data_IF_085962827366
#
_entry.id   IF_085962827366
#
_cell.length_a   1.000
_cell.length_b   1.000
_cell.length_c   1.000
_cell.angle_alpha   90.00
_cell.angle_beta   90.00
_cell.angle_gamma   90.00
#
_symmetry.space_group_name_H-M   'P 1'
#
loop_
_entity.id
_entity.type
_entity.pdbx_description
1 polymer ?
#
# COMPACT_ATOMS: atom_id res chain seq x y z
N UNK A 1 23.89 17.67 27.36
CA UNK A 1 22.62 17.98 26.47
C UNK A 1 21.73 16.92 26.24
N UNK A 2 20.98 16.58 27.18
CA UNK A 2 20.21 14.84 27.02
C UNK A 2 19.35 14.81 25.64
N UNK A 3 19.63 13.37 24.93
CA UNK A 3 18.65 13.23 24.05
C UNK A 3 17.48 13.91 24.00
N UNK A 4 16.85 14.53 22.69
CA UNK A 4 15.68 15.13 22.64
C UNK A 4 14.95 13.72 21.86
N UNK A 5 14.14 12.98 22.55
CA UNK A 5 12.96 12.13 22.18
C UNK A 5 12.28 12.09 21.25
N UNK A 6 11.87 13.27 20.69
CA UNK A 6 10.87 14.10 20.10
C UNK A 6 11.30 14.71 18.58
N UNK A 7 12.60 15.65 18.65
CA UNK A 7 13.72 15.11 17.72
C UNK A 7 13.93 13.95 17.07
N UNK A 8 14.39 13.08 18.05
CA UNK A 8 14.79 11.51 17.24
C UNK A 8 14.05 11.00 16.17
N UNK A 9 12.65 11.31 16.93
CA UNK A 9 11.37 10.74 16.35
C UNK A 9 10.88 11.78 15.45
N UNK A 10 11.06 12.91 15.02
CA UNK A 10 10.88 13.88 14.08
C UNK A 10 9.17 14.08 14.48
N UNK A 11 8.66 14.02 15.56
CA UNK A 11 7.27 14.67 16.02
C UNK A 11 7.38 15.88 17.17
N UNK A 12 6.51 16.57 17.20
CA UNK A 12 6.04 17.56 18.08
C UNK A 12 6.57 17.32 19.60
N UNK A 13 6.87 18.11 20.21
CA UNK A 13 6.45 17.66 22.11
C UNK A 13 5.19 17.61 22.34
N UNK A 14 3.88 18.09 21.63
CA UNK A 14 2.41 17.85 22.01
C UNK A 14 1.97 16.84 21.05
N UNK A 15 2.76 15.66 20.54
CA UNK A 15 2.24 14.85 19.84
C UNK A 15 1.54 13.98 20.27
N UNK A 16 0.30 13.49 19.49
CA UNK A 16 -0.33 12.38 20.52
C UNK A 16 0.51 10.74 20.03
N UNK A 17 -0.20 10.12 21.16
CA UNK A 17 0.26 8.56 21.59
C UNK A 17 0.53 7.85 19.73
N UNK A 18 -0.70 8.23 18.88
CA UNK A 18 -0.94 8.02 17.42
C UNK A 18 0.21 8.59 16.77
N UNK A 19 0.34 9.64 16.92
CA UNK A 19 1.32 10.51 16.31
C UNK A 19 2.95 10.18 16.47
N UNK A 20 3.09 9.71 17.79
CA UNK A 20 4.63 8.83 18.57
C UNK A 20 4.61 7.62 17.97
N UNK A 21 3.62 6.67 17.91
CA UNK A 21 3.67 5.36 17.07
C UNK A 21 3.85 5.50 15.62
N UNK A 22 3.62 6.97 14.92
CA UNK A 22 3.77 7.17 13.43
C UNK A 22 4.83 7.48 12.93
N UNK A 23 5.55 8.70 14.18
CA UNK A 23 7.42 8.51 14.09
C UNK A 23 8.16 7.50 14.32
N UNK A 24 7.62 6.98 15.15
CA UNK A 24 8.91 5.47 15.16
C UNK A 24 8.37 4.39 13.65
N UNK A 25 7.67 4.08 13.53
CA UNK A 25 7.68 3.69 12.45
C UNK A 25 8.24 3.89 10.88
N UNK A 26 7.92 5.59 10.98
CA UNK A 26 8.83 5.92 9.97
C UNK A 26 10.49 6.21 9.89
N UNK A 27 10.68 6.57 10.97
CA UNK A 27 12.52 6.17 11.70
C UNK A 27 13.01 4.81 11.84
N UNK A 28 12.32 3.86 11.98
CA UNK A 28 12.59 2.82 12.28
C UNK A 28 13.14 1.76 11.16
N UNK A 29 11.74 1.84 9.99
CA UNK A 29 12.21 2.05 8.54
C UNK A 29 13.59 2.95 8.45
N UNK A 30 13.55 3.58 8.37
CA UNK A 30 14.35 4.66 7.50
C UNK A 30 16.05 4.10 7.88
N UNK A 31 16.15 3.85 9.24
CA UNK A 31 17.42 3.08 9.78
C UNK A 31 17.39 1.76 10.26
N UNK A 32 16.30 0.78 9.58
CA UNK A 32 16.66 -0.67 9.02
C UNK A 32 17.99 -1.50 8.90
N UNK A 33 18.85 -1.94 9.46
CA UNK A 33 20.08 -2.37 9.12
C UNK A 33 20.05 -3.00 7.77
N UNK A 34 19.00 -3.42 7.50
CA UNK A 34 18.61 -4.22 5.83
C UNK A 34 18.77 -3.19 4.92
N UNK A 35 18.28 -1.99 4.89
CA UNK A 35 18.32 -0.87 4.12
C UNK A 35 19.86 -0.55 4.11
N UNK A 36 21.10 -0.60 5.28
CA UNK A 36 22.26 -0.05 5.24
C UNK A 36 23.14 -0.94 5.21
N UNK A 37 22.64 -2.29 4.44
CA UNK A 37 23.61 -3.37 4.31
C UNK A 37 24.77 -3.49 3.28
N UNK A 38 24.60 -2.71 2.31
CA UNK A 38 25.56 -2.41 1.38
C UNK A 38 26.12 -0.89 1.57
N UNK A 39 25.98 -0.56 2.74
CA UNK A 39 26.96 0.78 3.29
C UNK A 39 28.29 0.19 3.92
N UNK A 40 29.24 1.60 4.30
CA UNK A 40 30.39 1.36 4.52
C UNK A 40 30.35 0.97 6.27
N UNK A 41 31.42 0.68 6.77
CA UNK A 41 30.83 -0.09 8.50
C UNK A 41 31.26 1.54 8.81
N UNK A 42 31.09 2.34 8.63
CA UNK A 42 30.38 4.00 9.28
C UNK A 42 29.18 3.83 9.25
N UNK A 43 28.52 3.75 8.19
CA UNK A 43 27.52 3.80 7.83
C UNK A 43 26.30 3.02 8.52
N UNK A 44 26.68 1.98 8.58
CA UNK A 44 26.18 0.78 9.25
C UNK A 44 26.12 1.07 10.84
N UNK A 45 27.79 0.94 10.99
CA UNK A 45 27.32 1.52 12.82
C UNK A 45 26.52 3.01 13.21
N UNK A 46 26.31 3.89 12.20
CA UNK A 46 25.71 5.27 12.63
C UNK A 46 23.94 4.37 12.44
N UNK A 47 23.65 3.66 11.37
CA UNK A 47 22.29 3.39 11.23
C UNK A 47 21.66 2.61 12.56
N UNK A 48 22.82 1.65 12.82
CA UNK A 48 22.49 0.82 14.15
C UNK A 48 22.30 1.42 15.45
N UNK A 49 23.09 2.66 15.64
CA UNK A 49 22.81 3.81 16.90
C UNK A 49 21.59 4.51 16.85
N UNK A 50 21.43 5.13 15.75
CA UNK A 50 20.08 5.80 15.26
C UNK A 50 18.89 4.97 15.22
N UNK A 51 18.90 3.51 14.95
CA UNK A 51 17.79 2.62 15.40
C UNK A 51 17.29 2.54 17.05
N UNK A 52 18.71 2.14 17.53
CA UNK A 52 18.86 2.24 18.77
C UNK A 52 18.01 3.21 19.68
N UNK A 53 18.41 4.29 19.11
CA UNK A 53 17.64 5.84 19.54
C UNK A 53 16.32 5.90 19.28
N UNK A 54 16.01 5.18 17.95
CA UNK A 54 14.73 5.63 18.00
C UNK A 54 13.90 4.53 18.82
N UNK A 55 14.32 3.17 18.92
CA UNK A 55 13.55 2.45 19.52
C UNK A 55 13.70 3.02 21.29
N UNK A 56 14.46 3.62 21.53
CA UNK A 56 14.54 4.33 23.22
C UNK A 56 13.53 5.41 23.39
N UNK A 57 13.18 6.02 22.26
CA UNK A 57 12.35 7.34 22.00
C UNK A 57 10.89 6.80 22.02
N UNK A 58 10.35 5.77 21.03
CA UNK A 58 10.01 5.17 21.47
C UNK A 58 8.74 4.45 22.66
N UNK A 59 10.05 4.15 23.25
CA UNK A 59 9.40 3.19 24.84
C UNK A 59 9.29 4.28 25.65
N UNK A 60 10.23 5.45 25.59
CA UNK A 60 9.54 6.29 26.59
C UNK A 60 8.97 7.46 26.51
N UNK A 61 8.51 7.72 24.76
CA UNK A 61 7.40 8.67 24.96
C UNK A 61 5.52 7.65 24.95
N UNK A 62 5.53 6.49 24.28
CA UNK A 62 4.89 5.47 24.11
C UNK A 62 3.45 5.24 25.44
N UNK A 63 4.54 5.40 26.44
CA UNK A 63 4.31 5.19 28.01
C UNK A 63 3.94 6.50 28.67
N UNK A 64 2.54 6.42 28.78
CA UNK A 64 2.14 8.28 29.58
C UNK A 64 2.32 8.54 30.94
N UNK A 65 3.49 7.36 31.83
CA UNK A 65 3.82 7.99 32.81
C UNK A 65 5.54 8.08 32.43
N UNK A 66 6.05 7.27 31.59
CA UNK A 66 7.74 7.38 31.35
C UNK A 66 8.13 8.51 30.76
N UNK A 67 6.68 9.25 30.02
CA UNK A 67 6.92 10.26 28.73
C UNK A 67 6.54 11.80 30.15
N UNK A 68 5.64 11.20 30.99
CA UNK A 68 5.81 12.54 32.06
C UNK A 68 7.16 12.79 32.93
N UNK A 69 7.95 11.81 33.14
CA UNK A 69 8.70 11.80 33.69
C UNK A 69 9.85 12.06 33.00
N UNK A 70 9.84 12.05 31.09
CA UNK A 70 10.89 12.61 30.56
C UNK A 70 10.96 14.26 30.40
N UNK A 71 9.02 14.21 30.53
CA UNK A 71 9.14 15.82 29.99
C UNK A 71 9.25 16.74 31.54
N UNK A 72 9.45 16.15 32.40
CA UNK A 72 9.40 16.74 33.86
C UNK A 72 11.06 17.26 34.29
N UNK A 73 12.04 16.25 33.55
CA UNK A 73 13.13 15.51 34.03
C UNK A 73 14.17 15.37 33.30
N UNK A 74 13.96 14.83 31.90
CA UNK A 74 14.23 14.70 30.50
C UNK A 74 15.20 13.87 31.10
N UNK A 75 16.03 13.11 30.14
CA UNK A 75 17.00 11.85 30.34
C UNK A 75 17.40 11.55 31.60
N UNK A 76 18.16 12.59 32.62
CA UNK A 76 18.37 12.20 33.79
C UNK A 76 17.57 11.85 34.40
N UNK A 77 16.14 12.62 34.51
CA UNK A 77 15.27 11.49 35.30
C UNK A 77 14.64 10.16 35.08
N UNK A 78 14.68 9.73 33.95
CA UNK A 78 15.00 8.24 33.61
C UNK A 78 15.60 7.29 34.13
N UNK A 79 17.35 7.69 34.65
CA UNK A 79 18.14 7.27 35.50
C UNK A 79 17.85 7.57 36.98
N UNK A 80 17.06 8.28 37.35
CA UNK A 80 16.49 8.83 38.52
C UNK A 80 15.80 7.11 39.27
N UNK A 81 15.11 6.78 38.56
CA UNK A 81 14.43 5.85 38.98
C UNK A 81 14.71 4.11 39.22
N UNK A 82 16.33 3.88 38.90
CA UNK A 82 16.97 2.51 39.13
C UNK A 82 17.85 2.88 40.30
N UNK A 83 17.32 3.24 41.99
CA UNK A 83 18.25 3.20 42.74
C UNK A 83 17.77 3.25 44.55
N UNK A 84 16.76 1.90 45.04
CA UNK A 84 17.05 1.77 46.53
C UNK A 84 16.87 0.42 46.70
N UNK A 85 17.90 -0.27 46.91
CA UNK A 85 17.87 -1.52 47.35
C UNK A 85 18.94 -2.07 47.81
N UNK A 86 19.72 -1.60 48.69
CA UNK A 86 21.17 -2.23 49.77
C UNK A 86 22.53 -1.35 50.13
N UNK A 87 21.83 -1.41 51.44
CA UNK A 87 22.59 -0.81 52.21
C UNK A 87 23.77 0.16 52.77
N UNK A 88 23.34 1.43 53.54
CA UNK A 88 24.61 2.23 53.88
C UNK A 88 24.87 3.26 53.85
N UNK A 89 23.73 4.17 54.78
CA UNK A 89 25.09 5.58 55.13
C UNK A 89 24.00 6.43 54.58
N UNK A 90 23.60 7.36 55.24
CA UNK A 90 23.25 9.11 55.89
C UNK A 90 23.14 10.12 54.81
N UNK A 91 21.98 10.55 55.00
CA UNK A 91 21.83 11.96 54.26
C UNK A 91 20.66 12.08 52.91
N UNK A 92 19.72 12.35 52.96
CA UNK A 92 18.49 13.31 53.72
C UNK A 92 18.55 14.45 52.50
N UNK A 93 17.78 14.29 51.48
CA UNK A 93 17.11 15.36 51.35
C UNK A 93 15.53 15.50 51.11
N UNK A 94 14.92 16.67 51.41
CA UNK A 94 14.02 17.31 52.34
C UNK A 94 12.21 17.47 50.86
N UNK A 95 11.04 16.74 51.11
CA UNK A 95 10.26 17.01 50.49
C UNK A 95 9.14 15.79 49.98
N UNK A 96 8.32 15.14 50.78
CA UNK A 96 6.95 14.18 50.53
C UNK A 96 6.48 14.79 50.10
N UNK A 97 5.40 14.19 49.52
CA UNK A 97 4.12 14.45 48.90
C UNK A 97 3.48 12.79 48.82
N UNK A 98 1.77 13.54 49.25
CA UNK A 98 1.60 12.41 50.53
C UNK A 98 1.09 11.13 49.38
N UNK A 99 1.47 9.86 50.36
CA UNK A 99 0.54 8.35 50.23
C UNK A 99 -0.50 8.69 51.19
N UNK A 100 -1.22 8.53 50.80
CA UNK A 100 -2.61 8.52 51.51
C UNK A 100 -4.22 8.27 50.44
N UNK A 101 -4.62 7.07 50.56
CA UNK A 101 -5.92 6.79 50.39
C UNK A 101 -6.02 5.47 49.33
N UNK A 102 -6.18 4.68 49.70
CA UNK A 102 -6.97 3.46 49.72
C UNK A 102 -6.66 2.06 50.29
N UNK A 103 -7.74 1.40 51.03
CA UNK A 103 -7.20 0.36 51.31
C UNK A 103 -6.88 -1.39 50.70
N UNK A 104 -6.61 -2.58 51.37
CA UNK A 104 -6.34 -3.46 51.18
C UNK A 104 -7.63 -4.32 50.65
N UNK A 105 -7.32 -5.15 49.57
CA UNK A 105 -8.50 -6.33 49.12
C UNK A 105 -9.17 -6.70 47.94
N UNK A 106 -7.95 -6.76 47.12
CA UNK A 106 -8.32 -8.15 46.15
C UNK A 106 -7.32 -8.28 45.82
N UNK A 107 -6.43 -9.74 45.66
CA UNK A 107 -5.76 -10.27 45.08
C UNK A 107 -6.48 -11.34 44.16
N UNK A 108 -6.01 -10.80 43.08
CA UNK A 108 -6.54 -11.67 41.61
C UNK A 108 -6.22 -11.37 40.51
N UNK A 109 -4.98 -11.41 39.77
CA UNK A 109 -4.16 -12.35 38.79
C UNK A 109 -2.99 -12.22 38.83
N UNK A 110 -1.95 -13.01 38.74
CA UNK A 110 -0.76 -12.84 38.91
C UNK A 110 -0.61 -13.36 37.07
N UNK A 111 0.85 -13.05 36.79
CA UNK A 111 1.34 -13.82 35.35
C UNK A 111 2.43 -13.01 35.53
N UNK A 112 3.42 -13.87 34.98
CA UNK A 112 5.08 -13.40 35.50
C UNK A 112 5.73 -12.67 34.25
N UNK A 113 6.59 -11.25 34.53
CA UNK A 113 7.05 -10.57 33.47
C UNK A 113 6.95 -9.20 34.01
N UNK A 114 6.69 -8.31 34.83
CA UNK A 114 7.19 -6.94 35.07
C UNK A 114 8.50 -6.58 34.62
N UNK A 115 8.68 -5.99 33.65
CA UNK A 115 10.18 -5.72 33.46
C UNK A 115 10.39 -4.14 33.90
N UNK A 116 11.87 -4.41 35.44
CA UNK A 116 11.71 -3.37 35.45
C UNK A 116 12.79 -2.82 34.69
N UNK A 117 13.01 -1.68 34.07
CA UNK A 117 13.94 -0.88 33.01
C UNK A 117 14.85 0.16 33.46
N UNK A 118 16.21 -0.04 33.79
CA UNK A 118 16.97 0.85 34.68
C UNK A 118 17.87 1.43 32.88
N UNK A 119 17.91 2.46 32.98
CA UNK A 119 18.78 3.53 31.76
C UNK A 119 20.18 3.97 32.01
N UNK A 120 21.38 2.86 31.99
CA UNK A 120 22.07 3.19 31.75
C UNK A 120 23.29 3.93 30.48
N UNK A 121 23.60 4.59 30.16
CA UNK A 121 23.93 4.70 28.84
C UNK A 121 25.75 5.79 29.47
N UNK A 122 26.81 4.72 30.22
CA UNK A 122 27.28 4.50 29.98
C UNK A 122 28.31 3.36 30.07
N UNK A 123 29.57 2.65 29.32
CA UNK A 123 29.78 1.11 29.25
C UNK A 123 30.63 0.59 29.73
N UNK A 124 31.04 -0.76 30.10
CA UNK A 124 32.05 -1.72 30.70
C UNK A 124 31.41 -2.03 32.03
N UNK A 125 30.91 -3.56 32.01
CA UNK A 125 30.52 -4.44 33.03
C UNK A 125 29.84 -5.44 33.03
N UNK A 126 30.29 -6.51 33.03
CA UNK A 126 30.09 -7.82 33.33
C UNK A 126 28.35 -8.14 34.29
N UNK A 127 28.15 -9.05 33.71
CA UNK A 127 26.61 -9.52 34.80
C UNK A 127 25.42 -8.92 34.19
N UNK A 128 24.63 -10.50 33.81
CA UNK A 128 23.38 -10.40 32.97
C UNK A 128 21.79 -9.90 33.49
N UNK A 129 21.60 -8.58 33.46
CA UNK A 129 19.96 -8.37 33.36
C UNK A 129 19.86 -7.18 32.64
N UNK A 130 18.89 -7.65 31.28
CA UNK A 130 18.07 -6.20 30.70
C UNK A 130 18.85 -4.82 30.37
N UNK A 131 19.87 -4.30 30.03
CA UNK A 131 20.49 -3.05 29.37
C UNK A 131 19.40 -2.88 27.80
N UNK A 132 19.62 -1.91 27.58
CA UNK A 132 18.61 -1.83 25.93
C UNK A 132 19.56 -2.55 25.08
N UNK A 133 18.84 -3.82 25.05
CA UNK A 133 19.64 -4.64 23.79
C UNK A 133 19.30 -4.29 22.41
N UNK A 134 20.17 -4.42 21.53
CA UNK A 134 19.70 -4.28 19.97
C UNK A 134 18.46 -5.19 19.35
N UNK A 135 18.77 -6.49 20.46
CA UNK A 135 17.03 -7.65 19.87
C UNK A 135 16.16 -6.52 20.60
N UNK A 136 16.04 -6.22 21.51
CA UNK A 136 14.58 -5.56 21.92
C UNK A 136 14.60 -4.46 20.98
N UNK A 137 15.14 -3.96 20.10
CA UNK A 137 14.35 -2.57 19.30
C UNK A 137 14.19 -3.60 17.87
N UNK A 138 14.86 -4.57 17.57
CA UNK A 138 14.21 -5.68 16.50
C UNK A 138 13.00 -6.02 16.97
N UNK A 139 12.93 -6.48 18.02
CA UNK A 139 11.77 -7.18 18.88
C UNK A 139 10.20 -6.41 18.85
N UNK A 140 10.34 -5.36 19.13
CA UNK A 140 9.82 -3.61 19.42
C UNK A 140 9.43 -3.75 17.57
N UNK A 141 10.04 -3.63 16.95
CA UNK A 141 10.13 -3.77 15.20
C UNK A 141 9.39 -4.66 14.65
N UNK A 142 9.71 -6.09 15.46
CA UNK A 142 8.67 -7.03 14.33
C UNK A 142 7.57 -7.17 15.07
N UNK A 143 7.38 -6.62 16.32
CA UNK A 143 5.81 -6.65 16.95
C UNK A 143 5.04 -5.23 16.24
N UNK A 144 5.58 -4.20 15.61
CA UNK A 144 4.99 -3.54 14.54
C UNK A 144 5.18 -3.76 12.97
N UNK A 145 6.06 -4.67 12.47
CA UNK A 145 5.77 -5.17 11.12
C UNK A 145 5.24 -6.74 10.75
N UNK A 146 5.03 -7.35 11.89
CA UNK A 146 5.01 -8.91 11.74
C UNK A 146 3.67 -9.89 12.44
N UNK A 147 2.87 -8.24 13.12
CA UNK A 147 1.44 -8.90 13.37
C UNK A 147 0.79 -8.07 12.26
N UNK A 148 0.48 -8.75 11.32
CA UNK A 148 -0.81 -8.23 9.99
C UNK A 148 -1.54 -7.53 9.94
N UNK A 149 -1.45 -6.89 9.46
CA UNK A 149 -2.49 -5.60 8.80
C UNK A 149 -2.35 -4.62 7.63
N UNK A 150 -2.74 -3.79 7.20
CA UNK A 150 -2.68 -4.25 5.98
C UNK A 150 -2.24 -3.05 4.94
N UNK A 151 -0.72 -3.06 5.06
CA UNK A 151 0.25 -2.18 4.58
C UNK A 151 1.62 -2.74 3.84
N UNK A 152 1.89 -4.30 3.97
CA UNK A 152 2.94 -4.55 4.05
C UNK A 152 3.07 -4.83 2.47
N UNK A 153 2.33 -4.08 1.46
CA UNK A 153 2.43 -3.95 -0.16
C UNK A 153 2.88 -2.61 -0.43
N UNK A 154 3.32 -1.15 0.89
CA UNK A 154 3.59 0.08 0.23
C UNK A 154 5.39 0.15 0.32
N UNK A 155 5.54 -0.48 -0.96
CA UNK A 155 7.00 0.12 -1.82
C UNK A 155 7.76 1.63 -1.41
N UNK A 156 8.57 1.49 -0.32
CA UNK A 156 9.34 2.56 -0.70
C UNK A 156 9.04 3.91 0.67
N UNK A 157 9.48 4.11 1.83
CA UNK A 157 9.50 5.08 2.11
C UNK A 157 10.40 6.72 1.66
N UNK A 158 11.12 6.24 0.33
CA UNK A 158 11.97 7.10 -0.15
C UNK A 158 11.69 8.84 -0.46
N UNK A 159 10.58 8.99 -0.16
CA UNK A 159 9.60 10.17 -0.79
C UNK A 159 9.41 10.91 0.58
N UNK A 160 10.13 10.85 1.68
CA UNK A 160 10.53 12.18 2.51
C UNK A 160 11.74 13.00 3.07
N UNK A 161 12.62 12.88 2.60
CA UNK A 161 13.70 13.63 1.77
C UNK A 161 13.14 14.99 1.06
N UNK A 162 12.59 14.58 0.19
CA UNK A 162 11.97 15.33 -0.70
C UNK A 162 10.94 16.40 -0.23
N UNK A 163 10.52 15.83 0.77
CA UNK A 163 9.48 17.00 1.69
C UNK A 163 9.58 18.23 1.79
N UNK A 164 11.32 18.01 2.79
CA UNK A 164 11.77 19.01 3.56
C UNK A 164 12.64 20.28 2.15
N UNK A 165 13.06 19.15 1.28
CA UNK A 165 13.52 20.82 0.44
C UNK A 165 12.93 21.32 -0.54
N UNK A 166 11.29 20.93 -0.35
CA UNK A 166 10.68 21.93 -1.31
C UNK A 166 9.51 22.88 -0.28
N UNK A 167 9.83 23.53 0.86
CA UNK A 167 9.22 24.37 1.43
C UNK A 167 10.25 25.58 0.86
N UNK A 168 11.37 26.03 0.00
CA UNK A 168 11.61 27.00 -0.01
C UNK A 168 11.71 27.63 -1.37
N UNK A 169 10.90 27.01 -2.58
CA UNK A 169 10.48 27.41 -3.45
C UNK A 169 8.96 26.91 -3.92
N UNK A 170 8.43 27.95 -3.86
CA UNK A 170 6.27 28.04 -4.03
C UNK A 170 6.27 27.73 -5.04
N UNK A 171 6.29 26.01 -5.80
CA UNK A 171 6.02 25.54 -7.22
C UNK A 171 5.09 24.75 -6.58
N UNK A 172 3.96 24.45 -6.34
CA UNK A 172 3.08 23.15 -6.46
C UNK A 172 3.84 22.12 -7.67
N UNK A 173 4.59 21.06 -7.33
CA UNK A 173 4.75 20.02 -8.51
C UNK A 173 3.52 19.77 -8.68
N UNK A 174 2.89 19.71 -9.89
CA UNK A 174 1.59 19.10 -9.93
C UNK A 174 1.83 18.05 -9.56
N UNK A 175 0.87 16.93 -8.80
CA UNK A 175 0.80 15.32 -8.39
C UNK A 175 0.84 15.07 -9.81
N UNK A 176 1.37 14.63 -10.45
CA UNK A 176 1.32 13.50 -11.63
C UNK A 176 0.28 13.18 -11.27
N UNK A 177 -1.14 13.18 -12.13
CA UNK A 177 -2.32 13.00 -12.37
C UNK A 177 -1.92 11.58 -12.21
N UNK A 178 -2.19 10.67 -11.19
CA UNK A 178 -2.54 9.47 -11.41
C UNK A 178 -2.74 9.07 -12.48
N UNK A 179 -2.35 8.09 -13.38
CA UNK A 179 -2.88 7.65 -14.78
C UNK A 179 -3.78 6.92 -14.44
N UNK A 180 -5.27 7.42 -14.96
CA UNK A 180 -6.64 6.49 -14.64
C UNK A 180 -6.48 5.22 -16.10
N UNK A 181 -5.39 4.85 -16.02
CA UNK A 181 -5.17 3.59 -17.34
C UNK A 181 -5.65 2.53 -16.63
N UNK A 182 -6.08 2.20 -15.12
CA UNK A 182 -6.74 1.09 -15.10
C UNK A 182 -8.26 1.24 -14.77
N UNK A 183 -9.05 2.52 -14.92
CA UNK A 183 -10.58 3.16 -14.84
C UNK A 183 -10.90 2.81 -16.11
N UNK A 184 -12.39 2.58 -16.23
CA UNK A 184 -12.85 2.69 -17.88
C UNK A 184 -13.37 4.59 -17.82
N UNK A 185 -12.78 4.97 -18.75
CA UNK A 185 -13.49 6.41 -18.80
C UNK A 185 -15.31 6.59 -19.13
N UNK A 186 -15.19 8.07 -18.46
CA UNK A 186 -16.85 8.28 -19.04
C UNK A 186 -16.81 8.30 -20.17
N UNK A 187 -17.99 7.87 -20.51
CA UNK A 187 -18.66 7.35 -22.00
C UNK A 187 -18.01 5.90 -22.46
N UNK A 188 -17.66 5.24 -22.15
CA UNK A 188 -17.42 3.61 -22.33
C UNK A 188 -18.33 2.85 -22.22
N UNK A 189 -18.41 2.07 -23.30
CA UNK A 189 -20.04 1.11 -23.42
C UNK A 189 -19.12 0.27 -23.20
N UNK A 190 -20.36 -0.18 -22.08
CA UNK A 190 -20.23 -1.56 -21.18
C UNK A 190 -21.83 -2.41 -21.30
N UNK A 191 -20.99 -3.80 -21.63
CA UNK A 191 -22.12 -5.21 -21.57
C UNK A 191 -22.25 -5.10 -19.79
N UNK A 192 -23.09 -5.27 -19.37
CA UNK A 192 -23.56 -6.01 -18.05
C UNK A 192 -23.84 -7.39 -18.35
N UNK A 193 -22.88 -8.22 -17.75
CA UNK A 193 -22.49 -9.41 -17.18
C UNK A 193 -22.65 -9.85 -15.55
N UNK A 194 -22.87 -11.18 -15.53
CA UNK A 194 -22.82 -12.01 -14.18
C UNK A 194 -23.82 -10.94 -12.94
N UNK A 195 -25.05 -10.09 -13.17
CA UNK A 195 -25.03 -9.64 -11.76
C UNK A 195 -26.44 -11.08 -11.36
N UNK A 196 -26.66 -10.37 -9.64
CA UNK A 196 -27.60 -11.37 -9.55
C UNK A 196 -29.16 -11.10 -9.70
N UNK A 197 -29.12 -9.77 -10.23
CA UNK A 197 -30.84 -9.62 -10.53
C UNK A 197 -30.40 -9.67 -12.33
N UNK A 198 -31.19 -10.51 -12.69
CA UNK A 198 -30.66 -10.70 -14.30
C UNK A 198 -31.47 -10.38 -15.38
N UNK A 199 -32.62 -9.45 -14.99
CA UNK A 199 -33.50 -8.40 -15.84
C UNK A 199 -32.70 -7.39 -16.80
N UNK A 200 -31.11 -7.57 -16.09
CA UNK A 200 -29.95 -6.31 -16.47
C UNK A 200 -29.03 -6.88 -16.91
N UNK A 201 -28.71 -8.34 -17.24
CA UNK A 201 -27.78 -9.21 -17.73
C UNK A 201 -27.69 -8.93 -19.38
N UNK A 202 -27.09 -8.87 -19.82
CA UNK A 202 -27.11 -8.68 -21.70
C UNK A 202 -27.07 -7.54 -22.13
N UNK A 203 -27.95 -6.52 -21.23
CA UNK A 203 -28.10 -4.98 -21.55
C UNK A 203 -26.86 -4.26 -21.61
N UNK A 204 -26.72 -3.22 -23.00
CA UNK A 204 -25.36 -2.02 -22.63
C UNK A 204 -25.76 -1.18 -22.14
N UNK A 205 -24.73 -0.23 -21.64
CA UNK A 205 -24.74 0.78 -21.03
C UNK A 205 -23.46 1.72 -21.55
N UNK A 206 -23.70 3.18 -20.85
CA UNK A 206 -22.73 3.91 -20.58
C UNK A 206 -22.04 4.30 -19.25
N UNK A 207 -20.74 3.92 -19.44
CA UNK A 207 -20.14 4.58 -17.77
C UNK A 207 -20.20 5.95 -17.61
N UNK A 208 -20.94 6.07 -16.77
CA UNK A 208 -20.88 7.98 -16.44
C UNK A 208 -19.72 8.53 -15.03
N UNK A 209 -19.14 7.56 -14.34
CA UNK A 209 -18.49 7.81 -13.49
C UNK A 209 -17.64 6.14 -12.49
N UNK A 210 -16.85 6.67 -11.95
CA UNK A 210 -16.17 5.34 -11.13
C UNK A 210 -15.98 6.13 -9.85
N UNK A 211 -16.56 5.31 -9.07
CA UNK A 211 -16.91 5.59 -7.50
C UNK A 211 -15.69 5.18 -6.93
N UNK A 212 -14.53 5.61 -6.53
CA UNK A 212 -13.47 4.83 -5.70
C UNK A 212 -13.70 4.57 -4.27
N UNK A 213 -14.35 5.65 -3.89
CA UNK A 213 -14.66 5.10 -2.30
C UNK A 213 -15.32 3.71 -2.16
N UNK A 214 -16.52 3.17 -3.52
CA UNK A 214 -17.09 2.21 -3.08
C UNK A 214 -16.71 1.06 -3.99
N UNK A 215 -15.27 1.41 -5.15
CA UNK A 215 -15.04 0.79 -5.99
C UNK A 215 -16.03 0.11 -6.84
N UNK A 216 -16.80 0.75 -7.29
CA UNK A 216 -17.88 0.72 -8.12
C UNK A 216 -18.27 1.78 -9.35
N UNK A 217 -18.66 1.28 -10.39
CA UNK A 217 -19.12 1.99 -11.86
C UNK A 217 -20.48 2.44 -11.20
N UNK A 218 -20.96 3.75 -12.04
CA UNK A 218 -21.90 4.62 -12.16
C UNK A 218 -22.18 3.80 -13.48
N UNK A 219 -23.65 3.17 -13.85
CA UNK A 219 -23.72 2.71 -15.78
C UNK A 219 -25.22 3.06 -15.76
N UNK A 220 -25.12 4.19 -16.99
CA UNK A 220 -26.60 4.56 -17.09
C UNK A 220 -27.31 3.79 -17.85
N UNK A 221 -28.15 3.04 -17.83
CA UNK A 221 -29.06 1.93 -18.91
C UNK A 221 -30.04 2.19 -19.28
N UNK A 222 -30.62 2.55 -20.23
CA UNK A 222 -31.55 2.61 -20.87
C UNK A 222 -32.39 4.10 -20.00
N UNK A 223 -31.13 5.27 -19.04
CA UNK A 223 -32.01 6.41 -18.81
C UNK A 223 -31.88 6.07 -17.17
N UNK A 224 -31.74 4.86 -17.20
CA UNK A 224 -31.45 4.62 -15.24
C UNK A 224 -30.32 4.60 -14.92
N UNK A 225 -29.30 5.20 -14.05
CA UNK A 225 -28.11 4.62 -13.48
C UNK A 225 -28.09 4.24 -12.30
N UNK A 226 -26.94 2.63 -12.66
CA UNK A 226 -26.86 1.45 -11.59
C UNK A 226 -25.48 1.62 -11.10
N UNK A 227 -25.32 1.37 -9.70
CA UNK A 227 -24.45 1.16 -9.49
C UNK A 227 -23.63 -0.49 -9.69
N UNK A 228 -22.66 -0.61 -11.02
CA UNK A 228 -22.04 -1.89 -11.48
C UNK A 228 -20.50 -2.08 -10.30
N UNK A 229 -20.51 -3.46 -9.93
CA UNK A 229 -18.93 -3.51 -9.57
C UNK A 229 -18.21 -3.89 -11.24
N UNK A 230 -17.06 -3.93 -10.97
CA UNK A 230 -16.06 -4.15 -11.87
C UNK A 230 -15.94 -5.42 -12.54
N UNK A 231 -16.27 -6.69 -12.14
CA UNK A 231 -16.39 -7.74 -12.06
C UNK A 231 -17.42 -7.92 -13.19
N UNK A 232 -18.44 -7.53 -13.20
CA UNK A 232 -20.36 -7.64 -13.91
C UNK A 232 -19.97 -6.31 -14.98
N UNK A 233 -18.96 -5.92 -15.49
CA UNK A 233 -18.88 -4.89 -17.01
C UNK A 233 -17.78 -5.94 -17.97
N UNK A 234 -18.50 -5.52 -19.35
CA UNK A 234 -17.69 -6.12 -20.11
C UNK A 234 -17.30 -5.22 -20.98
N UNK A 235 -16.20 -4.69 -21.61
CA UNK A 235 -16.31 -3.36 -22.63
C UNK A 235 -16.38 -3.82 -23.37
N UNK A 236 -17.29 -2.75 -24.52
CA UNK A 236 -17.99 -2.81 -25.63
C UNK A 236 -16.24 -1.86 -26.45
N UNK A 237 -15.90 -2.44 -27.33
CA UNK A 237 -15.53 -1.84 -28.14
C UNK A 237 -15.75 -1.74 -29.67
N UNK A 238 -15.66 -0.56 -29.98
CA UNK A 238 -15.95 -0.36 -31.43
C UNK A 238 -14.66 -0.03 -32.39
N UNK A 239 -14.61 -1.07 -33.59
CA UNK A 239 -13.58 -0.48 -34.87
C UNK A 239 -12.09 -1.93 -33.89
N UNK A 240 -12.52 -2.30 -34.09
CA UNK A 240 -11.54 -3.63 -33.19
C UNK A 240 -11.75 -4.30 -34.83
N UNK A 241 -10.32 -4.15 -35.51
CA UNK A 241 -9.74 -4.77 -36.62
C UNK A 241 -9.43 -6.11 -36.29
N UNK A 242 -9.56 -7.22 -37.67
CA UNK A 242 -9.38 -8.45 -37.56
C UNK A 242 -7.91 -8.91 -38.31
N UNK A 243 -7.21 -9.39 -37.71
CA UNK A 243 -6.01 -9.77 -38.00
C UNK A 243 -5.76 -10.90 -38.07
N UNK A 244 -4.89 -11.95 -39.16
CA UNK A 244 -4.13 -12.89 -39.03
C UNK A 244 -4.79 -14.20 -39.28
N UNK A 245 -6.00 -14.34 -39.81
CA UNK A 245 -7.28 -15.19 -39.91
C UNK A 245 -6.89 -16.00 -40.88
N UNK A 246 -7.29 -17.16 -40.93
CA UNK A 246 -7.43 -18.31 -41.96
C UNK A 246 -8.31 -17.31 -43.24
N UNK A 247 -9.50 -16.67 -42.78
CA UNK A 247 -10.62 -16.07 -43.55
C UNK A 247 -9.97 -14.58 -43.94
N UNK A 248 -9.08 -15.07 -45.00
CA UNK A 248 -8.05 -13.59 -45.87
C UNK A 248 -9.51 -12.33 -45.90
N UNK A 249 -10.56 -12.75 -46.68
CA UNK A 249 -11.93 -11.67 -46.47
C UNK A 249 -12.05 -10.46 -45.35
N UNK A 250 -12.03 -11.38 -44.25
CA UNK A 250 -12.23 -10.68 -43.18
C UNK A 250 -10.68 -10.13 -42.47
N UNK A 251 -9.85 -10.32 -43.13
CA UNK A 251 -8.75 -9.49 -42.31
C UNK A 251 -8.19 -8.04 -42.89
N UNK A 252 -8.01 -7.00 -41.80
CA UNK A 252 -8.16 -5.66 -42.18
C UNK A 252 -9.65 -4.99 -41.93
N UNK A 253 -10.03 -6.14 -42.11
CA UNK A 253 -12.37 -5.30 -41.59
C UNK A 253 -12.44 -5.01 -40.30
N UNK A 254 -13.41 -3.88 -39.72
CA UNK A 254 -13.66 -3.46 -38.49
C UNK A 254 -14.47 -3.58 -38.28
N UNK A 255 -14.40 -4.26 -36.95
CA UNK A 255 -15.96 -4.43 -36.34
C UNK A 255 -16.37 -3.75 -35.99
N UNK A 256 -18.07 -3.53 -36.33
CA UNK A 256 -19.27 -2.36 -35.02
C UNK A 256 -18.70 -2.85 -34.08
N UNK A 257 -18.47 -3.49 -32.99
CA UNK A 257 -18.45 -4.32 -31.62
C UNK A 257 -17.58 -5.44 -31.83
N UNK A 258 -16.80 -5.39 -30.41
CA UNK A 258 -16.33 -6.56 -30.19
C UNK A 258 -16.56 -6.49 -28.48
N UNK A 259 -16.71 -7.61 -28.63
CA UNK A 259 -17.09 -8.05 -27.11
C UNK A 259 -16.39 -9.31 -26.55
N UNK A 260 -15.85 -9.49 -25.70
CA UNK A 260 -14.53 -10.58 -25.07
C UNK A 260 -16.07 -11.37 -24.22
N UNK A 261 -16.06 -13.06 -25.07
CA UNK A 261 -17.03 -14.17 -24.28
C UNK A 261 -15.93 -14.54 -23.20
N UNK A 262 -15.99 -14.71 -21.77
CA UNK A 262 -15.14 -15.17 -20.90
C UNK A 262 -15.29 -16.71 -21.30
N UNK A 263 -16.73 -16.73 -21.25
CA UNK A 263 -16.53 -18.46 -21.46
C UNK A 263 -15.81 -19.41 -22.43
N UNK A 264 -16.01 -18.85 -23.71
CA UNK A 264 -15.42 -19.49 -24.92
C UNK A 264 -13.24 -18.54 -25.20
N UNK A 265 -13.27 -17.97 -24.18
CA UNK A 265 -12.00 -16.95 -24.58
C UNK A 265 -11.93 -16.54 -25.64
N UNK A 266 -12.34 -15.93 -26.13
CA UNK A 266 -13.08 -15.06 -27.39
C UNK A 266 -13.53 -14.49 -27.84
N UNK A 267 -13.09 -13.05 -28.71
CA UNK A 267 -13.95 -11.95 -28.57
C UNK A 267 -15.18 -12.35 -30.11
N UNK A 268 -16.63 -12.03 -29.87
CA UNK A 268 -17.51 -11.63 -30.27
C UNK A 268 -17.84 -10.68 -31.18
N UNK A 269 -17.42 -10.49 -32.52
CA UNK A 269 -17.54 -9.19 -33.67
C UNK A 269 -18.73 -9.30 -34.40
N UNK A 270 -19.59 -8.04 -33.74
CA UNK A 270 -20.62 -7.81 -34.63
C UNK A 270 -20.20 -6.42 -35.85
N UNK A 271 -21.54 -6.47 -36.93
CA UNK A 271 -20.95 -5.76 -38.15
C UNK A 271 -19.78 -6.13 -39.14
N UNK A 272 -19.65 -7.35 -39.39
CA UNK A 272 -18.28 -7.43 -39.78
C UNK A 272 -19.07 -8.16 -41.55
N UNK A 273 -20.23 -8.52 -41.35
CA UNK A 273 -20.98 -9.58 -42.29
C UNK A 273 -22.22 -8.39 -42.83
N UNK A 274 -22.94 -8.47 -44.12
CA UNK A 274 -24.07 -7.77 -44.63
C UNK A 274 -25.39 -8.48 -43.93
N UNK A 275 -25.67 -8.89 -42.18
CA UNK A 275 -26.30 -9.64 -42.00
C UNK A 275 -25.71 -9.46 -40.58
N UNK A 276 -26.36 -8.96 -39.35
CA UNK A 276 -26.44 -9.30 -38.36
C UNK A 276 -25.20 -10.74 -38.03
N UNK A 277 -24.46 -11.18 -38.54
CA UNK A 277 -23.67 -12.39 -37.88
C UNK A 277 -22.58 -11.98 -37.25
N UNK A 278 -22.59 -12.70 -35.72
CA UNK A 278 -21.60 -12.69 -35.02
C UNK A 278 -20.39 -13.42 -35.53
N UNK A 279 -18.99 -12.88 -35.39
CA UNK A 279 -17.74 -13.93 -35.58
C UNK A 279 -16.97 -14.43 -34.34
N UNK A 280 -16.67 -15.21 -34.21
CA UNK A 280 -15.92 -15.78 -32.68
C UNK A 280 -14.65 -15.86 -33.07
N UNK A 281 -13.85 -15.17 -32.84
CA UNK A 281 -12.45 -14.92 -33.10
C UNK A 281 -11.60 -14.89 -31.70
N UNK A 282 -10.63 -15.78 -31.94
CA UNK A 282 -9.35 -15.59 -30.69
C UNK A 282 -8.36 -14.23 -30.63
N UNK A 283 -8.58 -14.28 -29.35
CA UNK A 283 -8.06 -12.57 -29.24
C UNK A 283 -7.03 -12.83 -29.89
N UNK A 284 -5.67 -13.68 -30.19
CA UNK A 284 -4.51 -13.67 -31.14
C UNK A 284 -5.06 -12.70 -32.42
N UNK A 285 -6.11 -12.32 -33.00
CA UNK A 285 -6.77 -12.28 -34.09
C UNK A 285 -7.60 -11.16 -33.99
N UNK A 286 -7.79 -10.54 -32.90
CA UNK A 286 -8.28 -9.47 -32.85
C UNK A 286 -7.28 -8.34 -32.05
N UNK A 287 -7.73 -6.95 -33.24
CA UNK A 287 -6.40 -5.47 -33.05
C UNK A 287 -7.60 -4.85 -32.43
N UNK A 288 -7.42 -4.49 -31.16
CA UNK A 288 -8.30 -3.18 -30.26
C UNK A 288 -7.57 -2.30 -30.69
N UNK A 289 -8.63 -1.12 -30.65
CA UNK A 289 -7.96 -0.08 -31.08
C UNK A 289 -7.13 1.13 -29.78
N UNK A 290 -6.25 1.72 -29.73
CA UNK A 290 -5.51 2.71 -28.60
C UNK A 290 -6.48 3.40 -28.09
N UNK A 291 -6.33 3.21 -26.62
CA UNK A 291 -7.06 4.19 -25.65
C UNK A 291 -7.75 2.90 -25.10
N UNK A 292 -8.37 1.85 -25.33
CA UNK A 292 -8.79 0.62 -24.89
C UNK A 292 -8.11 0.27 -23.79
N UNK A 293 -9.28 -0.22 -22.60
CA UNK A 293 -8.73 -0.38 -21.30
C UNK A 293 -8.47 -2.20 -21.32
N UNK A 294 -7.79 -2.48 -21.24
CA UNK A 294 -7.80 -4.33 -21.10
C UNK A 294 -6.66 -4.33 -19.53
N UNK A 295 -7.46 -5.99 -19.42
CA UNK A 295 -6.52 -6.77 -18.72
C UNK A 295 -5.48 -7.38 -18.96
N UNK A 296 -3.81 -7.76 -18.69
CA UNK A 296 -2.88 -8.52 -19.05
C UNK A 296 -3.65 -9.75 -18.26
N UNK A 297 -3.62 -11.24 -19.30
CA UNK A 297 -4.24 -12.44 -18.79
C UNK A 297 -2.79 -13.24 -19.56
N UNK A 298 -2.74 -14.46 -18.96
CA UNK A 298 -1.74 -15.77 -20.00
C UNK A 298 -0.28 -14.99 -20.58
N UNK A 299 0.19 -14.20 -19.86
CA UNK A 299 1.37 -13.87 -20.27
C UNK A 299 2.11 -14.73 -19.04
N UNK A 300 3.02 -15.43 -19.98
CA UNK A 300 4.27 -16.46 -19.09
C UNK A 300 5.51 -15.75 -18.75
N UNK A 301 5.94 -14.94 -19.50
CA UNK A 301 7.42 -14.37 -19.57
C UNK A 301 7.44 -13.33 -17.89
N UNK A 302 6.27 -13.04 -17.73
CA UNK A 302 5.73 -12.21 -16.20
C UNK A 302 4.09 -12.72 -15.76
N UNK A 303 4.34 -13.67 -15.27
CA UNK A 303 3.20 -13.86 -14.70
C UNK A 303 2.47 -13.17 -13.48
N UNK A 304 3.76 -12.84 -13.03
CA UNK A 304 2.93 -11.14 -12.06
C UNK A 304 1.93 -10.16 -12.64
N UNK A 305 2.10 -10.21 -13.58
CA UNK A 305 1.57 -9.45 -14.31
C UNK A 305 0.09 -9.40 -14.96
N UNK A 306 -0.08 -10.81 -14.98
CA UNK A 306 -1.50 -11.43 -15.00
C UNK A 306 -2.37 -10.70 -14.11
N UNK A 307 -3.70 -9.99 -14.54
CA UNK A 307 -4.71 -9.22 -14.12
C UNK A 307 -4.32 -8.13 -13.43
N UNK A 308 -3.13 -7.68 -14.12
CA UNK A 308 -2.91 -5.82 -14.69
C UNK A 308 -3.88 -5.66 -15.24
N UNK A 309 -4.45 -4.30 -14.79
CA UNK A 309 -5.21 -3.48 -15.98
C UNK A 309 -4.28 -2.33 -16.20
N UNK A 310 -4.64 -1.90 -17.23
CA UNK A 310 -3.94 -0.83 -17.86
C UNK A 310 -4.78 -0.38 -19.31
N UNK A 311 -4.04 0.52 -20.06
CA UNK A 311 -4.28 1.25 -21.47
C UNK A 311 -3.59 0.87 -22.60
N UNK A 312 -4.65 0.53 -23.74
CA UNK A 312 -3.38 0.69 -24.80
C UNK A 312 -3.05 1.60 -25.26
N UNK A 313 -2.06 2.28 -25.34
CA UNK A 313 -1.25 3.54 -25.97
C UNK A 313 -0.52 3.47 -26.73
N UNK A 314 -0.48 1.95 -27.71
CA UNK A 314 0.44 1.79 -29.03
C UNK A 314 -0.02 0.41 -29.36
N UNK A 315 -0.65 0.31 -30.56
CA UNK A 315 -0.76 -1.13 -30.88
C UNK A 315 0.28 -1.60 -32.66
N UNK A 316 1.32 -2.04 -32.58
CA UNK A 316 2.73 -2.39 -33.35
C UNK A 316 2.55 -3.98 -33.49
N UNK A 317 2.52 -4.10 -35.20
CA UNK A 317 2.85 -5.51 -35.15
C UNK A 317 1.23 -7.00 -34.87
N UNK A 318 2.13 -7.43 -34.10
CA UNK A 318 1.39 -8.51 -33.12
C UNK A 318 1.55 -7.80 -31.36
N UNK A 319 1.56 -6.68 -31.10
CA UNK A 319 2.53 -6.55 -29.61
C UNK A 319 1.34 -4.98 -29.13
N UNK A 320 0.89 -5.00 -27.90
CA UNK A 320 0.65 -3.61 -27.42
C UNK A 320 1.67 -3.25 -26.57
N UNK A 321 1.98 -2.13 -26.35
CA UNK A 321 2.50 -1.18 -25.52
C UNK A 321 0.91 -0.97 -24.49
N UNK A 322 1.23 -1.22 -23.21
CA UNK A 322 -0.30 -1.19 -22.74
C UNK A 322 0.61 -0.18 -21.36
N UNK A 323 0.39 1.13 -20.90
CA UNK A 323 0.32 1.96 -19.62
C UNK A 323 -0.29 1.47 -18.20
N UNK A 324 0.36 1.01 -17.67
CA UNK A 324 0.03 0.53 -16.30
C UNK A 324 -0.57 1.63 -15.90
N UNK A 325 -1.18 1.71 -14.11
CA UNK A 325 -1.33 2.33 -13.36
C UNK A 325 -0.23 2.47 -12.31
N UNK A 326 0.74 2.22 -12.27
CA UNK A 326 1.85 2.98 -11.74
C UNK A 326 2.40 4.01 -12.64
N UNK A 327 2.67 3.77 -14.24
CA UNK A 327 2.91 4.57 -15.56
C UNK A 327 3.82 4.01 -16.48
N UNK A 328 4.31 2.45 -15.55
CA UNK A 328 4.88 1.86 -16.25
C UNK A 328 4.42 1.28 -17.79
N UNK A 329 5.29 0.79 -18.55
CA UNK A 329 4.79 0.18 -19.76
C UNK A 329 4.97 -1.02 -19.94
N UNK A 330 4.52 -2.11 -20.17
CA UNK A 330 4.39 -3.71 -20.27
C UNK A 330 4.34 -3.63 -22.58
N UNK A 331 5.03 -3.94 -23.04
CA UNK A 331 5.16 -4.67 -24.72
C UNK A 331 4.24 -6.89 -24.26
N UNK A 332 2.85 -6.73 -24.67
CA UNK A 332 2.61 -7.90 -24.69
C UNK A 332 1.72 -7.89 -26.01
N UNK A 333 1.68 -9.17 -26.34
CA UNK A 333 1.09 -10.03 -27.58
C UNK A 333 -0.61 -9.96 -27.78
N UNK A 334 -0.65 -10.02 -28.79
CA UNK A 334 -2.25 -9.24 -29.19
C UNK A 334 -3.22 -10.56 -28.21
N UNK A 335 -2.59 -11.65 -28.32
CA UNK A 335 -3.61 -12.81 -27.14
C UNK A 335 -3.45 -12.72 -25.49
N UNK A 336 -2.46 -12.00 -25.27
CA UNK A 336 -2.38 -11.83 -23.83
C UNK A 336 -3.03 -10.69 -22.88
N UNK A 337 -4.11 -10.30 -23.69
CA UNK A 337 -5.65 -9.01 -23.27
C UNK A 337 -6.29 -9.38 -23.44
N UNK A 338 -7.34 -9.22 -22.47
CA UNK A 338 -8.80 -9.03 -22.73
C UNK A 338 -9.79 -7.68 -21.83
N UNK A 339 -10.66 -7.05 -22.76
CA UNK A 339 -11.45 -6.33 -22.51
C UNK A 339 -12.06 -6.33 -21.14
N UNK A 340 -12.24 -7.65 -20.32
CA UNK A 340 -12.46 -7.68 -18.99
C UNK A 340 -11.59 -6.81 -17.93
N UNK A 341 -11.98 -5.68 -17.41
CA UNK A 341 -11.27 -5.32 -16.55
C UNK A 341 -11.37 -5.83 -14.93
N UNK A 342 -11.81 -7.26 -14.96
CA UNK A 342 -11.66 -7.90 -13.53
C UNK A 342 -11.33 -9.43 -13.91
N UNK A 343 -10.81 -10.08 -13.43
CA UNK A 343 -10.86 -11.79 -12.97
C UNK A 343 -12.44 -12.18 -13.16
N UNK A 344 -12.95 -13.60 -13.54
CA UNK A 344 -13.68 -13.87 -12.89
C UNK A 344 -13.88 -14.45 -11.73
N UNK A 345 -14.70 -13.80 -10.98
CA UNK A 345 -14.86 -14.37 -9.57
C UNK A 345 -16.00 -15.46 -9.57
N UNK A 346 -15.51 -16.62 -10.32
CA UNK A 346 -16.40 -17.89 -10.87
C UNK A 346 -15.18 -18.67 -10.91
N UNK A 347 -13.86 -18.87 -10.86
CA UNK A 347 -13.24 -20.68 -10.80
C UNK A 347 -12.83 -20.55 -9.42
#
# INVERSE_FOLDING_TARGET
MGKDFYAILGVSRKATPEEIKKGYRKMAVKWHPDKHSSGSDAEKAEAEEKFKDCAMAYEVLSDAEKRRIYDQYGEEGLQAGGGSGGAGGGGGFPGGFPTGGFPAGMNGFGGPGGVKVVFSTNGSGMGGMSGFSASHADDLFRSFFSNGDPFAGMHGFDDMSDLLHRRARGGTRPKRARSQNDILPNGCVVRLEGLNNGSMNGLVGEVELFDDARRRYQVKVNGTSSSIKPENLNQVVAGATVVGTSQLELNGRQAAQAVFDRSKGRYLLEGLTAGNGVISLKPTNVRLPVETRVMIQGLQSRPDLNGAVGKIEEASHDRYTIGLRDGTQVKVKFGCVTTCLAPSSNL
#
